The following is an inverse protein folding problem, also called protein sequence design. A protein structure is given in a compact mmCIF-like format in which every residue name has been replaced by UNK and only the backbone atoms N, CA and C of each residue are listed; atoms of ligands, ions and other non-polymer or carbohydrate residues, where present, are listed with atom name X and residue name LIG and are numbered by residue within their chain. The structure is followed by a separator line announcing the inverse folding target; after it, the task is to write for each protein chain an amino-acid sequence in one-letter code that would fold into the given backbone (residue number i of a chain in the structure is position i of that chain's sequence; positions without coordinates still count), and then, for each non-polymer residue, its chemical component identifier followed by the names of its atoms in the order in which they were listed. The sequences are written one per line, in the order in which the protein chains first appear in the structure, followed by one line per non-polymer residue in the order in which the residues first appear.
data_IF_735483157989
#
_entry.id   IF_735483157989
#
_cell.length_a   1.000
_cell.length_b   1.000
_cell.length_c   1.000
_cell.angle_alpha   90.00
_cell.angle_beta   90.00
_cell.angle_gamma   90.00
#
_symmetry.space_group_name_H-M   'P 1'
#
loop_
_entity.id
_entity.type
_entity.pdbx_description
1 polymer ?
#
# COMPACT_ATOMS: atom_id res chain seq x y z
N UNK A 1 21.45 17.59 -26.77
CA UNK A 1 22.20 16.97 -25.74
C UNK A 1 21.57 17.59 -24.51
N UNK A 2 22.33 18.83 -23.92
CA UNK A 2 22.07 19.16 -22.59
C UNK A 2 20.37 19.57 -22.80
N UNK A 3 19.88 20.35 -23.57
CA UNK A 3 18.56 21.08 -23.17
C UNK A 3 17.67 19.68 -23.27
N UNK A 4 17.69 18.65 -24.10
CA UNK A 4 16.95 17.27 -24.70
C UNK A 4 16.96 16.39 -23.38
N UNK A 5 18.47 16.42 -22.55
CA UNK A 5 18.11 15.63 -21.20
C UNK A 5 17.53 16.42 -20.06
N UNK A 6 17.60 17.80 -20.18
CA UNK A 6 16.68 18.54 -19.26
C UNK A 6 15.12 18.41 -19.47
N UNK A 7 14.61 18.64 -20.92
CA UNK A 7 13.40 18.37 -20.77
C UNK A 7 13.10 16.55 -20.61
N UNK A 8 13.93 15.68 -20.36
CA UNK A 8 13.51 14.34 -20.60
C UNK A 8 12.92 14.40 -18.87
N UNK A 9 14.17 14.74 -18.34
CA UNK A 9 14.77 14.70 -16.62
C UNK A 9 13.30 15.28 -16.33
N UNK A 10 12.68 16.95 -16.65
CA UNK A 10 11.97 17.21 -16.43
C UNK A 10 10.18 16.61 -16.83
N UNK A 11 10.20 16.09 -17.96
CA UNK A 11 9.16 15.27 -18.33
C UNK A 11 8.71 13.81 -17.02
N UNK A 12 10.29 13.15 -16.67
CA UNK A 12 10.08 12.44 -15.93
C UNK A 12 9.31 12.62 -14.36
N UNK A 13 10.16 14.17 -14.00
CA UNK A 13 9.98 14.87 -12.58
C UNK A 13 8.38 15.22 -13.01
N UNK A 14 7.71 15.59 -14.14
CA UNK A 14 6.19 15.84 -13.69
C UNK A 14 5.63 14.98 -14.17
N UNK A 15 5.68 13.62 -14.19
CA UNK A 15 4.88 12.56 -14.40
C UNK A 15 4.93 10.94 -13.22
N UNK A 16 6.03 11.30 -12.78
CA UNK A 16 6.43 10.27 -11.18
C UNK A 16 6.04 10.67 -10.26
N UNK A 17 5.67 12.39 -10.08
CA UNK A 17 5.81 12.27 -8.31
C UNK A 17 4.30 12.60 -7.59
N UNK A 18 2.92 12.54 -8.76
CA UNK A 18 2.15 12.70 -8.10
C UNK A 18 0.99 10.96 -8.18
N UNK A 19 1.73 10.04 -9.11
CA UNK A 19 1.06 8.58 -9.03
C UNK A 19 1.90 7.90 -8.41
N UNK A 20 3.47 8.21 -7.80
CA UNK A 20 4.29 7.15 -7.01
C UNK A 20 3.82 7.70 -5.89
N UNK A 21 3.52 8.74 -5.53
CA UNK A 21 2.70 9.03 -4.44
C UNK A 21 1.63 8.26 -4.09
N UNK A 22 1.03 8.73 -4.95
CA UNK A 22 -0.52 8.01 -4.74
C UNK A 22 -0.95 6.52 -4.50
N UNK A 23 0.18 5.91 -4.90
CA UNK A 23 0.30 4.22 -4.90
C UNK A 23 1.73 3.98 -3.65
N UNK A 24 2.74 4.83 -3.17
CA UNK A 24 2.87 4.75 -1.75
C UNK A 24 1.59 5.12 -0.50
N UNK A 25 1.06 6.05 -0.97
CA UNK A 25 -0.21 5.94 0.01
C UNK A 25 -1.24 5.16 -0.04
N UNK A 26 -1.33 4.76 -0.98
CA UNK A 26 -2.48 3.58 -0.87
C UNK A 26 -1.95 2.02 -0.20
N UNK A 27 -0.39 2.43 -0.63
CA UNK A 27 0.46 1.14 -0.07
C UNK A 27 0.69 0.99 1.50
N UNK A 28 0.50 1.92 1.87
CA UNK A 28 0.99 2.56 3.64
C UNK A 28 -0.47 2.38 4.41
N UNK A 29 -2.00 2.71 3.46
CA UNK A 29 -3.01 2.75 4.03
C UNK A 29 -3.76 0.81 4.16
N UNK A 30 -3.01 0.22 3.16
CA UNK A 30 -3.25 -1.28 2.93
C UNK A 30 -2.55 -1.87 4.32
N UNK A 31 -1.06 -1.28 4.32
CA UNK A 31 -0.60 -2.02 5.90
C UNK A 31 -1.01 -1.75 6.98
N UNK A 32 -1.97 -0.02 7.35
CA UNK A 32 -1.86 0.23 8.58
C UNK A 32 -3.51 -0.92 8.89
N UNK A 33 -4.50 -0.81 7.50
CA UNK A 33 -5.78 -1.70 7.43
C UNK A 33 -5.20 -3.11 8.03
N UNK A 34 -4.00 -4.00 7.31
CA UNK A 34 -3.59 -4.86 7.82
C UNK A 34 -3.56 -5.17 9.16
N UNK A 35 -2.67 -4.23 9.98
CA UNK A 35 -2.12 -4.20 11.36
C UNK A 35 -3.21 -3.57 12.27
N UNK A 36 -4.20 -2.76 11.96
CA UNK A 36 -5.64 -2.41 12.87
C UNK A 36 -6.53 -4.10 12.65
N UNK A 37 -6.91 -4.74 12.01
CA UNK A 37 -7.45 -6.02 11.98
C UNK A 37 -6.60 -7.18 12.83
N UNK A 38 -5.45 -6.82 12.91
CA UNK A 38 -4.68 -8.04 13.00
C UNK A 38 -4.28 -7.41 15.02
N UNK A 39 -4.53 -6.50 15.20
CA UNK A 39 -4.72 -5.99 16.67
C UNK A 39 -6.36 -6.25 17.06
N UNK A 40 -7.30 -6.16 16.46
CA UNK A 40 -8.70 -6.25 16.83
C UNK A 40 -8.83 -7.83 16.95
N UNK A 41 -8.46 -8.25 15.85
CA UNK A 41 -8.55 -10.12 15.85
C UNK A 41 -7.59 -10.90 17.25
N UNK A 42 -6.79 -10.15 17.24
CA UNK A 42 -5.92 -10.84 18.01
C UNK A 42 -4.66 -11.92 17.71
N UNK A 43 -5.08 -11.74 16.04
CA UNK A 43 -3.96 -12.61 15.17
C UNK A 43 -3.63 -12.47 14.19
N UNK A 44 -2.50 -13.18 13.61
CA UNK A 44 -2.24 -12.39 12.18
C UNK A 44 -3.38 -13.34 10.75
N UNK A 45 -2.75 -12.91 9.39
CA UNK A 45 -3.90 -13.50 8.54
C UNK A 45 -3.29 -14.33 8.61
N UNK A 46 -4.33 -15.29 8.61
CA UNK A 46 -4.28 -16.84 7.86
C UNK A 46 -4.07 -17.84 9.37
N UNK A 47 -3.84 -17.21 10.35
CA UNK A 47 -3.37 -18.18 11.55
C UNK A 47 -4.46 -19.08 11.59
N UNK A 48 -4.14 -20.38 12.04
CA UNK A 48 -5.63 -21.43 12.43
C UNK A 48 -5.89 -21.61 13.88
N UNK A 49 -6.75 -21.55 14.58
CA UNK A 49 -7.20 -22.35 15.82
C UNK A 49 -8.05 -22.77 15.74
N UNK A 50 -8.44 -24.13 16.51
CA UNK A 50 -9.39 -24.80 16.82
C UNK A 50 -10.36 -23.70 17.25
N UNK A 51 -10.23 -22.80 18.04
CA UNK A 51 -10.89 -22.05 18.72
C UNK A 51 -11.60 -20.60 17.73
N UNK A 52 -11.29 -20.58 17.08
CA UNK A 52 -11.26 -19.29 16.13
C UNK A 52 -12.79 -19.84 15.46
N UNK A 53 -13.95 -19.04 16.24
CA UNK A 53 -15.15 -18.05 15.60
C UNK A 53 -15.15 -17.49 14.24
N UNK A 54 -14.36 -16.48 13.80
CA UNK A 54 -14.87 -15.40 12.68
C UNK A 54 -13.25 -15.73 12.02
N UNK A 55 -13.34 -15.43 10.88
CA UNK A 55 -12.60 -15.36 10.18
C UNK A 55 -12.55 -14.11 9.52
N UNK A 56 -11.01 -13.50 8.95
CA UNK A 56 -11.54 -12.29 7.62
C UNK A 56 -11.88 -12.68 6.60
N UNK A 57 -12.83 -11.73 5.94
CA UNK A 57 -13.91 -11.43 4.50
C UNK A 57 -13.07 -10.53 3.44
N UNK A 58 -11.96 -10.11 3.77
CA UNK A 58 -11.39 -9.00 2.59
C UNK A 58 -11.80 -7.85 3.19
N UNK A 59 -11.37 -6.67 1.96
CA UNK A 59 -11.43 -5.47 2.27
C UNK A 59 -12.20 -4.82 1.16
N UNK A 60 -13.26 -3.95 1.18
CA UNK A 60 -13.99 -3.10 -0.21
C UNK A 60 -12.68 -2.00 -0.53
#
# INVERSE_FOLDING_TARGET
MTDERMALIELIEKQADSDLVREMLAFAADRIMEVEVELVTGAAKGVRSPMREVQRNGYR
#
